data_IF_927884996364
#
_entry.id   IF_927884996364
#
_cell.length_a   1.000
_cell.length_b   1.000
_cell.length_c   1.000
_cell.angle_alpha   90.00
_cell.angle_beta   90.00
_cell.angle_gamma   90.00
#
_symmetry.space_group_name_H-M   'P 1'
#
loop_
_entity.id
_entity.type
_entity.pdbx_description
1 polymer ?
#
# COMPACT_ATOMS: atom_id res chain seq x y z
N UNK A 1 19.70 11.95 17.55
CA UNK A 1 19.64 11.14 18.12
C UNK A 1 19.98 10.85 19.47
N UNK A 2 19.55 9.58 20.17
CA UNK A 2 19.76 9.14 21.35
C UNK A 2 19.72 7.84 21.64
N UNK A 3 20.84 7.50 22.52
CA UNK A 3 21.21 6.55 23.38
C UNK A 3 20.37 6.15 24.35
N UNK A 4 19.03 5.10 24.93
CA UNK A 4 18.36 5.04 25.91
C UNK A 4 17.72 5.99 26.50
N UNK A 5 17.55 6.56 27.50
CA UNK A 5 17.05 7.74 28.31
C UNK A 5 17.91 8.41 28.56
N UNK A 6 19.48 8.67 27.52
CA UNK A 6 19.90 10.05 26.99
C UNK A 6 19.44 10.96 26.78
N UNK A 7 19.70 12.38 27.16
CA UNK A 7 19.00 13.72 26.14
C UNK A 7 19.76 13.47 24.86
N UNK A 8 18.42 13.62 23.90
CA UNK A 8 18.51 14.12 22.77
C UNK A 8 19.51 14.61 22.18
N UNK A 9 21.07 14.02 21.41
CA UNK A 9 22.29 15.00 21.01
C UNK A 9 21.86 15.15 19.61
N UNK A 10 22.01 16.94 18.96
CA UNK A 10 22.41 16.73 17.43
C UNK A 10 24.00 16.68 17.26
N UNK A 11 24.00 15.86 16.39
CA UNK A 11 25.12 15.41 15.72
C UNK A 11 26.18 15.94 14.38
N UNK A 12 25.86 17.03 14.54
CA UNK A 12 26.46 17.67 13.58
C UNK A 12 27.61 17.07 12.01
N UNK A 13 27.47 17.39 11.06
CA UNK A 13 28.71 16.75 10.44
C UNK A 13 28.42 15.12 10.20
N UNK A 14 27.64 14.45 10.69
CA UNK A 14 27.52 13.17 10.47
C UNK A 14 26.47 13.14 9.73
N UNK A 15 26.63 11.84 8.89
CA UNK A 15 25.42 11.02 7.85
C UNK A 15 24.42 10.41 9.04
N UNK A 16 22.80 10.54 8.47
CA UNK A 16 21.91 10.07 9.17
C UNK A 16 21.73 8.70 9.02
N UNK A 17 21.87 7.96 8.20
CA UNK A 17 21.92 6.69 8.40
C UNK A 17 22.94 5.86 8.55
N UNK A 18 24.48 6.38 8.66
CA UNK A 18 25.71 6.08 9.27
C UNK A 18 25.77 6.16 10.43
N UNK A 19 25.02 6.85 11.31
CA UNK A 19 24.82 6.76 12.60
C UNK A 19 23.76 5.82 13.04
N UNK A 20 22.40 5.82 12.06
CA UNK A 20 21.49 4.45 12.33
C UNK A 20 22.36 3.09 12.22
N UNK A 21 23.15 3.05 11.36
CA UNK A 21 23.89 1.79 11.22
C UNK A 21 24.93 1.61 12.36
N UNK A 22 25.44 2.61 12.78
CA UNK A 22 26.37 2.52 13.99
C UNK A 22 25.41 2.59 15.59
N UNK A 23 24.53 2.80 15.57
CA UNK A 23 23.62 2.48 16.58
C UNK A 23 22.90 1.34 16.60
N UNK A 24 22.23 0.73 15.37
CA UNK A 24 21.89 -0.77 15.14
C UNK A 24 22.63 -1.93 15.69
N UNK A 25 24.08 -1.44 15.37
CA UNK A 25 25.69 -2.69 15.62
C UNK A 25 25.73 -2.70 16.91
N UNK A 26 25.57 -1.61 17.80
CA UNK A 26 25.64 -1.80 19.10
C UNK A 26 24.50 -2.16 20.01
N UNK A 27 23.82 -1.70 19.68
CA UNK A 27 22.43 -2.66 19.71
C UNK A 27 22.44 -4.03 19.55
N UNK A 28 23.23 -4.67 18.87
CA UNK A 28 23.17 -6.06 18.23
C UNK A 28 24.26 -6.82 19.36
N UNK A 29 25.12 -5.52 19.55
CA UNK A 29 26.46 -6.60 19.75
C UNK A 29 25.85 -6.60 21.90
N UNK A 30 25.20 -5.58 22.40
CA UNK A 30 24.81 -5.75 23.28
C UNK A 30 23.39 -6.42 23.54
N UNK A 31 22.60 -6.88 22.86
CA UNK A 31 21.74 -7.97 22.71
C UNK A 31 22.52 -9.12 22.51
N UNK A 32 23.09 -9.55 21.91
CA UNK A 32 24.12 -10.81 21.85
C UNK A 32 24.45 -11.31 22.87
N UNK A 33 25.53 -10.58 23.33
CA UNK A 33 26.06 -10.44 24.59
C UNK A 33 25.36 -10.63 26.16
N UNK A 34 23.86 -9.90 25.96
CA UNK A 34 23.40 -10.40 27.22
C UNK A 34 22.27 -11.70 26.80
N UNK A 35 22.69 -12.93 25.76
CA UNK A 35 21.68 -13.70 25.50
C UNK A 35 20.49 -14.19 25.94
N UNK A 36 19.54 -12.85 25.10
CA UNK A 36 18.06 -13.22 25.20
C UNK A 36 17.57 -12.88 24.09
N UNK A 37 16.48 -13.31 23.45
CA UNK A 37 15.72 -12.62 22.90
C UNK A 37 15.60 -11.07 22.56
N UNK A 38 15.55 -10.79 21.21
CA UNK A 38 15.76 -9.42 21.21
C UNK A 38 14.71 -8.71 19.34
N UNK A 39 13.98 -7.99 19.69
CA UNK A 39 13.70 -7.14 18.64
C UNK A 39 14.46 -5.65 18.20
N UNK A 40 14.28 -5.61 16.91
CA UNK A 40 14.95 -3.97 16.62
C UNK A 40 14.49 -3.84 15.53
N UNK A 41 13.47 -2.44 15.73
CA UNK A 41 13.35 -1.76 14.79
C UNK A 41 14.72 -0.98 13.86
N UNK A 42 14.94 -0.88 12.76
CA UNK A 42 15.95 0.31 12.31
C UNK A 42 14.89 0.80 11.64
N UNK A 43 15.19 2.18 11.25
CA UNK A 43 14.74 3.01 10.07
C UNK A 43 15.39 4.21 10.01
N UNK A 44 16.22 3.92 8.91
CA UNK A 44 16.67 5.43 8.23
C UNK A 44 16.06 6.26 7.95
N UNK A 45 16.60 7.53 7.32
CA UNK A 45 15.62 8.33 6.69
C UNK A 45 15.37 8.14 5.25
N UNK A 46 16.80 7.69 4.74
CA UNK A 46 16.71 7.63 3.54
C UNK A 46 16.35 6.76 3.07
N UNK A 47 15.98 6.91 1.14
CA UNK A 47 16.38 7.88 0.21
C UNK A 47 15.40 8.75 0.06
N UNK A 48 14.04 9.13 1.47
CA UNK A 48 13.69 10.54 1.86
C UNK A 48 14.41 11.79 1.24
N UNK A 49 13.36 12.36 0.70
CA UNK A 49 13.53 14.24 0.63
C UNK A 49 13.56 14.58 1.50
N UNK A 50 15.24 15.60 1.32
CA UNK A 50 15.62 16.65 2.37
C UNK A 50 14.72 17.62 1.93
N UNK A 51 14.58 17.78 3.63
CA UNK A 51 13.27 18.46 4.60
C UNK A 51 14.04 19.37 5.08
N UNK A 52 14.22 20.83 4.26
CA UNK A 52 14.95 22.11 4.93
C UNK A 52 13.62 23.46 5.03
N UNK A 53 13.61 23.50 6.18
CA UNK A 53 12.15 24.99 6.51
C UNK A 53 10.77 24.44 5.90
N UNK A 54 10.53 23.18 5.88
CA UNK A 54 9.33 22.73 5.21
C UNK A 54 9.58 22.69 3.76
N UNK A 55 10.15 22.66 3.45
CA UNK A 55 10.60 22.34 1.55
C UNK A 55 10.98 20.81 1.38
N UNK A 56 10.87 20.57 0.00
CA UNK A 56 11.43 19.13 -0.03
C UNK A 56 12.14 19.18 -1.08
N UNK A 57 13.42 18.75 -0.97
CA UNK A 57 14.84 18.78 -2.14
C UNK A 57 14.61 17.70 -2.26
N UNK A 58 15.68 17.25 -3.22
CA UNK A 58 15.99 16.34 -3.20
C UNK A 58 16.82 15.71 -2.32
N UNK A 59 16.76 13.89 -2.28
CA UNK A 59 17.19 13.50 -1.12
C UNK A 59 19.18 13.61 -1.30
N UNK A 60 19.77 14.15 -0.31
CA UNK A 60 20.89 14.15 -0.14
C UNK A 60 21.91 12.59 -0.12
N UNK A 61 22.64 12.27 -1.01
CA UNK A 61 23.14 11.52 -0.79
C UNK A 61 25.07 11.18 0.10
N UNK A 62 24.87 10.14 0.75
CA UNK A 62 26.42 10.02 1.34
C UNK A 62 27.19 10.59 0.44
N UNK A 63 28.54 11.34 1.02
CA UNK A 63 29.91 11.69 -0.13
C UNK A 63 30.38 10.60 -0.78
N UNK A 64 30.56 9.54 -0.13
CA UNK A 64 31.02 8.20 -0.75
C UNK A 64 30.35 7.88 -1.93
N UNK A 65 28.76 8.03 -1.55
CA UNK A 65 27.95 7.92 -3.19
C UNK A 65 27.78 8.84 -3.73
N UNK A 66 27.51 10.21 -3.80
CA UNK A 66 26.96 11.27 -4.71
C UNK A 66 27.41 11.47 -6.10
N UNK A 67 28.53 10.67 -6.63
CA UNK A 67 29.29 10.44 -8.13
C UNK A 67 28.57 9.05 -8.61
N UNK A 68 27.80 8.13 -7.95
CA UNK A 68 27.49 7.18 -8.55
C UNK A 68 26.27 7.01 -9.24
N UNK A 69 25.89 6.28 -10.47
CA UNK A 69 24.91 6.44 -11.78
C UNK A 69 24.84 7.31 -12.41
N UNK A 70 25.93 8.13 -12.80
CA UNK A 70 25.81 9.24 -13.93
C UNK A 70 25.00 8.73 -15.19
N UNK A 71 23.93 9.62 -15.54
CA UNK A 71 23.07 9.33 -16.59
C UNK A 71 21.97 9.07 -16.34
N UNK A 72 21.49 7.98 -14.94
CA UNK A 72 21.04 7.04 -14.51
C UNK A 72 19.36 8.58 -14.50
N UNK A 73 18.45 7.98 -15.47
CA UNK A 73 16.82 8.72 -15.41
C UNK A 73 15.79 7.60 -14.82
N UNK A 74 14.87 8.23 -14.12
CA UNK A 74 13.82 7.88 -13.83
C UNK A 74 13.03 6.92 -14.86
N UNK A 75 12.66 5.77 -14.21
CA UNK A 75 11.97 4.63 -15.65
C UNK A 75 10.78 5.29 -16.30
N UNK A 76 10.62 5.22 -17.92
CA UNK A 76 9.97 5.84 -18.78
C UNK A 76 9.06 5.17 -19.12
N UNK A 77 7.88 4.28 -17.95
CA UNK A 77 6.98 3.37 -18.56
C UNK A 77 5.77 4.50 -19.28
N UNK A 78 4.75 3.56 -19.80
CA UNK A 78 3.59 4.14 -20.69
C UNK A 78 3.04 5.61 -19.76
N UNK A 79 3.03 5.34 -18.30
CA UNK A 79 2.43 6.70 -17.37
C UNK A 79 3.36 7.79 -17.04
N UNK A 80 4.65 7.62 -17.95
CA UNK A 80 6.30 8.36 -17.24
C UNK A 80 5.73 9.84 -18.28
N UNK A 81 4.58 10.83 -17.70
CA UNK A 81 4.29 12.12 -18.57
C UNK A 81 3.87 11.62 -19.84
N UNK A 82 2.98 11.16 -20.21
CA UNK A 82 2.03 10.56 -21.14
C UNK A 82 1.81 12.20 -21.64
N UNK A 83 1.11 11.57 -23.36
CA UNK A 83 0.41 12.74 -24.36
C UNK A 83 -0.69 13.10 -23.79
N UNK A 84 -1.75 12.34 -23.00
CA UNK A 84 -2.59 12.77 -22.64
C UNK A 84 -2.86 12.46 -21.15
N UNK A 85 -3.40 13.47 -20.47
CA UNK A 85 -3.62 13.83 -19.29
C UNK A 85 -4.49 12.27 -18.58
N UNK A 86 -4.20 11.78 -17.58
CA UNK A 86 -4.35 10.13 -16.90
C UNK A 86 -4.94 10.50 -15.26
N UNK A 87 -5.09 9.49 -14.30
CA UNK A 87 -5.37 9.17 -13.53
C UNK A 87 -6.58 10.05 -13.29
N UNK A 88 -7.31 10.06 -12.05
CA UNK A 88 -8.36 10.88 -11.24
C UNK A 88 -8.56 12.10 -10.75
N UNK A 89 -9.07 12.97 -10.35
CA UNK A 89 -9.20 14.10 -9.28
C UNK A 89 -8.54 15.25 -9.86
N UNK A 90 -7.64 15.78 -9.06
CA UNK A 90 -6.62 16.53 -9.70
C UNK A 90 -6.04 16.41 -10.60
N UNK A 91 -5.26 15.08 -10.39
CA UNK A 91 -4.40 14.44 -11.24
C UNK A 91 -4.32 14.53 -12.91
N UNK A 92 -5.45 14.48 -13.59
CA UNK A 92 -5.84 14.85 -14.94
C UNK A 92 -5.73 15.99 -15.20
N UNK A 93 -5.87 17.39 -14.37
CA UNK A 93 -6.07 18.36 -14.67
C UNK A 93 -3.97 18.74 -15.13
N UNK A 94 -3.04 18.06 -14.91
CA UNK A 94 -1.77 18.59 -14.69
C UNK A 94 -1.31 18.70 -16.15
N UNK A 95 -0.79 19.89 -16.53
CA UNK A 95 -0.24 19.87 -17.55
C UNK A 95 1.30 19.15 -17.74
N UNK A 96 1.18 18.89 -19.15
CA UNK A 96 2.69 18.05 -19.63
C UNK A 96 3.61 18.93 -19.06
N UNK A 97 4.33 17.49 -18.58
CA UNK A 97 5.89 18.20 -18.57
C UNK A 97 6.73 18.42 -19.38
N UNK A 98 7.62 19.82 -19.42
CA UNK A 98 8.39 19.93 -20.43
C UNK A 98 9.77 19.70 -20.35
N UNK A 99 10.97 20.16 -21.03
CA UNK A 99 12.14 19.27 -20.60
C UNK A 99 12.92 19.20 -19.61
N UNK A 100 12.69 20.83 -18.89
CA UNK A 100 13.59 21.31 -18.00
C UNK A 100 12.90 20.48 -16.62
N UNK A 101 11.53 20.20 -16.50
CA UNK A 101 11.16 19.85 -15.35
C UNK A 101 11.34 18.00 -15.73
N UNK A 102 11.52 17.73 -16.63
CA UNK A 102 11.66 16.32 -16.89
C UNK A 102 13.48 15.55 -16.56
N UNK A 103 14.10 16.63 -16.95
CA UNK A 103 15.52 16.77 -16.76
C UNK A 103 15.90 17.09 -15.07
N UNK A 104 15.54 17.71 -14.46
CA UNK A 104 14.95 17.56 -12.91
C UNK A 104 14.84 16.84 -11.98
N UNK A 105 13.74 16.16 -12.72
CA UNK A 105 13.26 14.73 -12.19
C UNK A 105 14.02 13.19 -12.24
N UNK A 106 14.81 13.46 -13.37
CA UNK A 106 16.06 12.65 -13.62
C UNK A 106 16.71 12.44 -12.29
N UNK A 107 17.44 13.98 -12.38
CA UNK A 107 18.00 14.20 -11.45
C UNK A 107 17.61 13.97 -10.12
N UNK A 108 16.71 14.34 -9.80
CA UNK A 108 15.86 13.63 -8.30
C UNK A 108 15.53 12.45 -8.18
N UNK A 109 15.38 11.34 -9.24
CA UNK A 109 15.47 10.02 -9.12
C UNK A 109 16.66 9.39 -8.86
N UNK A 110 18.19 10.04 -9.28
CA UNK A 110 19.48 9.42 -9.55
C UNK A 110 20.04 10.09 -8.29
N UNK A 111 19.39 11.13 -7.01
CA UNK A 111 19.53 11.68 -6.24
C UNK A 111 19.05 10.89 -4.76
N UNK A 112 18.39 10.27 -5.59
CA UNK A 112 17.16 9.00 -4.37
C UNK A 112 18.26 7.40 -4.43
N UNK A 113 18.11 7.15 -5.75
CA UNK A 113 19.41 6.25 -5.81
C UNK A 113 20.62 6.18 -4.87
N UNK A 114 21.29 7.58 -5.34
CA UNK A 114 22.76 7.37 -4.96
C UNK A 114 22.83 7.18 -3.06
N UNK A 115 21.66 7.89 -2.55
CA UNK A 115 20.88 8.02 -1.50
C UNK A 115 20.64 6.96 -0.76
N UNK A 116 19.85 5.65 -1.13
CA UNK A 116 19.51 4.76 -0.91
C UNK A 116 21.10 3.69 -0.91
N UNK A 117 22.30 3.52 -1.57
CA UNK A 117 23.21 3.06 -1.50
C UNK A 117 23.95 3.03 0.13
N UNK A 118 23.63 4.36 0.86
CA UNK A 118 24.09 4.50 1.91
C UNK A 118 22.93 4.07 3.50
N UNK A 119 21.84 3.21 2.78
CA UNK A 119 20.64 2.31 3.25
C UNK A 119 21.24 0.87 3.14
N UNK A 120 21.84 0.46 1.75
CA UNK A 120 22.30 -0.59 1.61
C UNK A 120 23.59 -1.05 2.59
N UNK A 121 24.49 -0.29 2.22
CA UNK A 121 25.47 0.01 3.37
C UNK A 121 25.00 -0.40 4.74
N UNK A 122 23.92 0.11 5.55
CA UNK A 122 23.52 -0.06 6.60
C UNK A 122 22.80 -1.05 6.88
N UNK A 123 22.45 -2.17 5.83
CA UNK A 123 21.49 -3.41 5.41
C UNK A 123 23.01 -4.43 5.96
N UNK A 124 24.04 -4.16 5.01
CA UNK A 124 25.16 -4.99 4.88
C UNK A 124 25.56 -4.93 6.72
N UNK A 125 26.10 -3.72 6.88
CA UNK A 125 26.84 -4.08 8.60
C UNK A 125 25.93 -4.74 9.51
N UNK A 126 24.65 -4.71 9.53
CA UNK A 126 23.97 -5.31 9.97
C UNK A 126 23.38 -6.97 10.46
N UNK A 127 24.04 -7.54 8.96
CA UNK A 127 24.02 -8.60 8.05
C UNK A 127 25.57 -9.05 8.32
N UNK A 128 26.36 -8.43 7.99
CA UNK A 128 27.94 -8.91 8.31
C UNK A 128 27.90 -9.08 9.87
N UNK A 129 27.61 -8.23 10.93
CA UNK A 129 27.43 -8.40 12.28
C UNK A 129 26.99 -9.82 12.74
N UNK A 130 25.68 -9.75 12.42
CA UNK A 130 25.18 -11.35 12.52
C UNK A 130 25.98 -12.96 11.55
N UNK A 131 26.62 -12.78 10.70
CA UNK A 131 27.11 -13.55 9.98
C UNK A 131 28.17 -13.76 11.27
N UNK A 132 28.91 -13.19 11.82
CA UNK A 132 30.11 -13.32 13.16
C UNK A 132 29.42 -14.09 14.14
N UNK A 133 28.46 -14.25 13.96
CA UNK A 133 27.49 -15.10 15.61
C UNK A 133 26.35 -15.95 14.15
N UNK A 134 27.00 -17.16 13.98
CA UNK A 134 26.51 -18.05 12.96
C UNK A 134 24.79 -18.27 14.28
N UNK A 135 24.85 -18.68 14.90
CA UNK A 135 23.92 -19.54 16.06
C UNK A 135 23.01 -18.46 16.00
N UNK A 136 23.15 -16.93 16.56
CA UNK A 136 22.54 -15.64 16.28
C UNK A 136 21.78 -15.84 15.38
N UNK A 137 22.26 -15.47 13.78
CA UNK A 137 21.90 -15.50 13.00
C UNK A 137 20.93 -16.57 12.32
N UNK A 138 21.14 -17.54 12.33
CA UNK A 138 19.85 -19.12 12.06
C UNK A 138 18.48 -18.63 13.07
N UNK A 139 18.86 -18.71 14.24
CA UNK A 139 17.37 -17.66 14.86
C UNK A 139 16.72 -16.40 14.72
N UNK A 140 17.84 -15.82 13.58
CA UNK A 140 17.23 -14.07 13.41
C UNK A 140 16.18 -14.11 11.96
N UNK A 141 15.05 -13.58 12.57
CA UNK A 141 14.31 -13.09 11.07
C UNK A 141 14.71 -11.91 10.74
N UNK A 142 15.06 -11.92 9.57
CA UNK A 142 15.28 -10.06 9.46
C UNK A 142 14.30 -9.81 8.12
N UNK A 143 13.69 -8.84 8.55
CA UNK A 143 12.57 -8.45 7.76
C UNK A 143 12.92 -7.03 6.82
N UNK A 144 12.82 -6.57 5.49
CA UNK A 144 13.27 -5.03 4.74
C UNK A 144 11.82 -5.03 4.06
N UNK A 145 10.85 -3.89 4.48
CA UNK A 145 10.13 -3.39 3.75
C UNK A 145 10.07 -1.57 4.20
N UNK A 146 9.55 -0.57 3.08
CA UNK A 146 8.92 1.10 3.01
C UNK A 146 7.73 0.92 3.95
N UNK A 147 7.55 2.38 4.46
CA UNK A 147 6.18 2.90 4.74
C UNK A 147 5.61 3.13 3.48
N UNK A 148 6.21 3.36 2.55
CA UNK A 148 5.45 3.94 1.54
C UNK A 148 6.33 3.62 -0.45
N UNK A 149 5.55 3.46 -1.11
CA UNK A 149 6.30 3.96 -2.72
C UNK A 149 6.65 5.05 -2.76
N UNK A 150 6.99 5.90 -4.06
CA UNK A 150 7.26 7.19 -4.32
C UNK A 150 7.28 7.49 -6.09
N UNK A 151 6.42 8.13 -6.53
CA UNK A 151 6.42 8.80 -7.97
C UNK A 151 7.40 9.79 -8.54
N UNK A 152 7.70 9.75 -9.06
CA UNK A 152 8.42 10.89 -10.30
C UNK A 152 7.84 10.71 -11.64
N UNK A 153 7.28 11.52 -11.67
CA UNK A 153 6.84 12.04 -13.47
C UNK A 153 5.69 11.15 -13.88
N UNK A 154 5.36 9.40 -13.05
CA UNK A 154 4.21 9.52 -13.44
C UNK A 154 2.90 10.03 -13.27
N UNK A 155 2.01 9.76 -14.25
CA UNK A 155 0.64 10.22 -14.54
C UNK A 155 1.36 12.07 -14.55
N UNK A 156 2.53 12.49 -15.16
CA UNK A 156 2.83 14.00 -15.09
C UNK A 156 2.94 14.45 -13.25
N UNK A 157 2.96 13.57 -12.93
CA UNK A 157 2.75 14.26 -10.92
C UNK A 157 4.48 14.89 -10.86
N UNK A 158 4.76 15.24 -10.33
CA UNK A 158 5.70 16.16 -8.92
C UNK A 158 6.41 15.07 -8.34
N UNK A 159 7.76 15.02 -8.07
CA UNK A 159 8.11 13.60 -6.81
C UNK A 159 6.95 13.59 -5.79
N UNK A 160 6.59 12.94 -5.08
CA UNK A 160 5.44 12.05 -4.27
C UNK A 160 5.11 11.36 -4.25
N UNK A 161 4.14 11.07 -2.66
CA UNK A 161 3.85 9.39 -2.02
C UNK A 161 2.49 9.26 -1.38
N UNK A 162 1.79 10.26 -2.61
CA UNK A 162 -0.13 10.52 -2.01
C UNK A 162 -0.97 9.89 -2.75
N UNK A 163 -0.72 9.10 -3.61
CA UNK A 163 -1.73 8.72 -4.41
C UNK A 163 -1.96 7.08 -4.77
N UNK A 164 -3.18 7.02 -5.46
CA UNK A 164 -3.61 5.66 -5.76
C UNK A 164 -3.18 4.81 -6.80
N UNK A 165 -1.80 4.99 -6.81
CA UNK A 165 -0.88 4.63 -7.55
C UNK A 165 0.27 3.10 -7.35
N UNK A 166 0.39 2.53 -8.37
CA UNK A 166 1.14 1.73 -8.24
C UNK A 166 2.58 2.04 -7.61
N UNK A 167 2.92 2.92 -8.28
CA UNK A 167 4.66 3.42 -7.30
C UNK A 167 4.31 3.87 -6.19
N UNK A 168 3.21 4.07 -5.57
CA UNK A 168 3.23 4.66 -4.49
C UNK A 168 3.20 3.63 -3.35
N UNK A 169 1.98 2.66 -3.71
CA UNK A 169 1.55 1.68 -2.88
C UNK A 169 2.04 -0.16 -2.68
N UNK A 170 2.63 0.15 -4.12
CA UNK A 170 3.36 -1.73 -4.18
C UNK A 170 5.07 -1.52 -3.81
N UNK A 171 4.56 -1.65 -2.36
CA UNK A 171 6.13 -1.63 -1.95
C UNK A 171 7.13 -3.19 -1.97
N UNK A 172 8.25 -2.93 -1.48
CA UNK A 172 8.86 -4.16 -1.14
C UNK A 172 9.05 -4.59 0.10
N UNK A 173 8.86 -6.26 0.28
CA UNK A 173 8.71 -7.02 1.52
C UNK A 173 9.60 -8.31 1.22
N UNK A 174 10.22 -8.42 1.93
CA UNK A 174 11.69 -9.24 2.09
C UNK A 174 12.12 -9.64 3.00
N UNK A 175 11.73 -11.01 3.45
CA UNK A 175 12.40 -11.65 4.34
C UNK A 175 13.13 -12.96 4.53
N UNK A 176 13.78 -12.87 5.39
CA UNK A 176 15.32 -14.49 5.84
C UNK A 176 15.07 -14.58 7.12
N UNK A 177 15.14 -15.82 7.28
CA UNK A 177 15.06 -16.60 8.86
C UNK A 177 14.71 -18.34 8.72
N UNK A 178 14.62 -18.47 10.31
CA UNK A 178 14.37 -19.85 10.32
C UNK A 178 13.24 -20.12 9.60
N UNK A 179 13.14 -21.51 8.66
CA UNK A 179 12.01 -22.10 7.85
C UNK A 179 11.67 -21.47 6.81
N UNK A 180 11.93 -20.28 6.29
CA UNK A 180 11.97 -19.18 4.97
C UNK A 180 12.28 -19.69 4.08
N UNK A 181 11.86 -20.51 2.81
CA UNK A 181 12.61 -20.50 1.08
C UNK A 181 13.69 -19.73 1.20
N UNK A 182 14.93 -19.76 0.35
CA UNK A 182 15.37 -18.62 -0.30
C UNK A 182 15.06 -18.63 -1.51
N UNK A 183 15.72 -17.44 -2.59
CA UNK A 183 14.77 -17.21 -3.47
C UNK A 183 13.63 -17.34 -4.03
N UNK A 184 12.62 -17.42 -3.01
CA UNK A 184 11.15 -17.95 -3.42
C UNK A 184 10.41 -16.70 -3.32
N UNK A 185 9.75 -16.37 -4.50
CA UNK A 185 8.80 -15.16 -4.21
C UNK A 185 7.23 -15.76 -4.11
N UNK A 186 6.72 -14.59 -3.58
CA UNK A 186 5.38 -15.10 -3.29
C UNK A 186 4.08 -14.31 -3.49
N UNK A 187 3.10 -14.46 -4.36
CA UNK A 187 2.51 -13.29 -4.74
C UNK A 187 0.96 -12.96 -4.20
N UNK A 188 0.79 -13.53 -3.30
CA UNK A 188 0.02 -13.73 -2.12
C UNK A 188 -0.02 -12.04 -1.96
N UNK A 189 -1.14 -11.14 -1.53
CA UNK A 189 -1.68 -10.14 -1.59
C UNK A 189 -1.66 -10.11 0.35
N UNK A 190 -0.65 -8.69 0.69
CA UNK A 190 -0.10 -8.36 1.72
C UNK A 190 -0.50 -6.78 1.79
N UNK A 191 -0.47 -6.39 3.28
CA UNK A 191 -0.54 -5.05 3.61
C UNK A 191 0.53 -4.74 4.77
N UNK A 192 0.62 -3.89 5.01
CA UNK A 192 1.23 -3.58 6.66
C UNK A 192 0.83 -3.91 7.86
N UNK A 193 -0.80 -4.24 7.61
CA UNK A 193 -1.41 -4.32 8.61
C UNK A 193 -1.48 -5.76 9.16
N UNK A 194 -0.85 -6.96 8.35
CA UNK A 194 -0.11 -7.97 8.66
C UNK A 194 1.37 -8.07 8.91
N UNK A 195 2.14 -7.07 9.11
CA UNK A 195 3.14 -7.34 9.89
C UNK A 195 3.68 -7.69 11.44
N UNK A 196 2.42 -7.21 11.97
CA UNK A 196 2.07 -7.14 13.73
C UNK A 196 1.86 -8.66 13.53
N UNK A 197 0.89 -8.78 12.94
CA UNK A 197 0.30 -10.82 13.66
C UNK A 197 1.29 -12.03 12.62
N UNK A 198 2.22 -11.30 11.94
CA UNK A 198 2.85 -12.25 11.08
C UNK A 198 4.61 -11.96 12.44
N UNK A 199 4.38 -11.15 12.89
CA UNK A 199 5.57 -10.71 14.08
C UNK A 199 5.04 -11.80 14.93
N UNK A 200 4.12 -11.44 15.78
CA UNK A 200 3.71 -12.82 16.82
C UNK A 200 3.24 -13.91 16.41
N UNK A 201 2.77 -14.66 15.29
CA UNK A 201 3.02 -15.60 14.96
C UNK A 201 4.52 -16.35 14.96
N UNK A 202 5.73 -15.74 14.19
CA UNK A 202 6.87 -16.16 14.65
C UNK A 202 7.69 -16.14 15.85
N UNK A 203 7.05 -15.26 16.87
CA UNK A 203 7.37 -15.44 18.25
C UNK A 203 6.33 -16.36 18.58
N UNK A 204 5.70 -16.88 18.49
CA UNK A 204 5.32 -17.62 18.82
C UNK A 204 3.84 -17.32 19.85
N UNK A 205 3.69 -16.32 19.52
CA UNK A 205 2.99 -15.05 20.53
C UNK A 205 1.10 -15.46 20.38
N UNK A 206 -0.09 -15.32 20.90
CA UNK A 206 -1.12 -15.45 20.48
C UNK A 206 -1.49 -14.13 19.63
N UNK A 207 -2.22 -14.64 18.50
CA UNK A 207 -2.88 -13.52 17.62
C UNK A 207 -4.28 -12.51 18.60
N UNK A 208 -4.34 -11.49 18.32
CA UNK A 208 -5.19 -10.80 19.13
C UNK A 208 -6.62 -10.24 17.60
N UNK A 209 -7.60 -10.27 18.37
CA UNK A 209 -9.32 -10.51 17.62
C UNK A 209 -9.23 -9.31 16.89
N UNK A 210 -8.75 -8.28 17.83
CA UNK A 210 -8.66 -6.87 16.82
C UNK A 210 -7.87 -6.30 16.14
N UNK A 211 -6.93 -7.55 15.41
CA UNK A 211 -5.69 -7.16 14.59
C UNK A 211 -6.86 -7.09 12.89
N UNK A 212 -6.64 -5.97 12.53
CA UNK A 212 -7.11 -5.52 11.19
C UNK A 212 -6.70 -6.57 10.06
N UNK A 213 -5.10 -7.25 10.33
CA UNK A 213 -4.59 -7.72 9.57
C UNK A 213 -4.31 -9.26 9.92
N UNK A 214 -3.49 -10.24 9.10
CA UNK A 214 -3.59 -12.04 9.14
C UNK A 214 -2.26 -11.95 9.05
N UNK A 215 -1.60 -13.29 9.36
CA UNK A 215 -0.25 -13.15 9.78
C UNK A 215 0.15 -13.58 8.26
N UNK A 216 1.38 -13.54 7.59
CA UNK A 216 1.98 -13.34 6.79
C UNK A 216 2.22 -15.09 6.14
N UNK A 217 1.73 -15.70 5.11
CA UNK A 217 2.50 -17.24 5.04
C UNK A 217 3.98 -17.04 4.78
N UNK A 218 4.92 -16.87 5.82
CA UNK A 218 6.48 -16.66 5.05
C UNK A 218 7.26 -18.09 5.31
N UNK A 219 6.83 -19.02 5.81
CA UNK A 219 7.30 -20.64 6.22
C UNK A 219 7.08 -21.28 4.96
N UNK A 220 8.22 -22.35 4.71
CA UNK A 220 7.46 -23.52 3.97
C UNK A 220 6.25 -24.15 5.02
N UNK A 221 6.20 -24.22 5.74
CA UNK A 221 4.82 -25.27 6.03
C UNK A 221 3.75 -24.14 6.25
N UNK A 222 3.72 -22.56 6.76
CA UNK A 222 2.85 -22.15 6.60
C UNK A 222 2.38 -21.91 5.23
N UNK A 223 3.06 -21.57 4.18
CA UNK A 223 2.72 -21.74 2.84
C UNK A 223 2.37 -22.64 2.18
N UNK A 224 1.91 -24.14 2.96
CA UNK A 224 1.50 -25.21 2.01
C UNK A 224 0.08 -25.38 3.07
N UNK A 225 0.31 -24.79 4.38
CA UNK A 225 -1.35 -25.12 5.23
C UNK A 225 -1.62 -24.05 4.70
N UNK A 226 -1.38 -22.72 4.53
CA UNK A 226 -2.52 -21.58 4.28
C UNK A 226 -3.69 -22.00 2.74
N UNK A 227 -4.48 -22.58 2.95
CA UNK A 227 -5.72 -22.69 1.77
C UNK A 227 -6.23 -21.26 2.05
N UNK A 228 -6.79 -20.50 2.44
CA UNK A 228 -7.37 -19.35 2.45
C UNK A 228 -6.75 -17.96 3.04
N UNK A 229 -6.57 -17.35 2.39
CA UNK A 229 -5.99 -15.69 2.46
C UNK A 229 -7.01 -14.75 1.86
N UNK A 230 -7.28 -13.80 2.43
CA UNK A 230 -7.66 -12.54 1.65
C UNK A 230 -6.97 -12.03 0.40
N UNK A 231 -8.06 -12.25 -0.85
CA UNK A 231 -7.66 -11.60 -1.75
C UNK A 231 -6.95 -9.97 -2.01
N UNK A 232 -8.31 -9.41 -0.72
CA UNK A 232 -7.71 -8.07 -1.29
C UNK A 232 -7.25 -7.68 -0.39
N UNK A 233 -6.57 -6.04 -0.65
CA UNK A 233 -5.97 -5.13 0.09
C UNK A 233 -6.84 -3.91 0.09
N UNK A 234 -7.18 -3.25 1.42
CA UNK A 234 -7.88 -1.93 1.42
C UNK A 234 -6.61 -0.96 1.69
N UNK A 235 -6.68 0.32 1.07
CA UNK A 235 -5.86 1.64 1.00
C UNK A 235 -6.83 2.55 1.11
N UNK A 236 -6.29 3.75 2.07
CA UNK A 236 -6.79 4.78 1.79
C UNK A 236 -5.23 6.27 2.08
N UNK A 237 -6.32 7.45 2.13
CA UNK A 237 -5.61 8.66 2.34
C UNK A 237 -6.22 9.63 2.32
N UNK A 238 -6.19 10.54 3.21
CA UNK A 238 -7.02 11.94 4.00
C UNK A 238 -6.00 13.23 3.72
N UNK A 239 -6.63 13.90 2.86
CA UNK A 239 -6.29 15.60 3.42
C UNK A 239 -6.25 15.93 1.37
N UNK A 240 -4.70 16.82 1.67
CA UNK A 240 -4.66 17.18 0.51
C UNK A 240 -2.95 16.57 0.09
N UNK A 241 -3.05 16.26 -1.11
CA UNK A 241 -1.62 15.52 -2.04
C UNK A 241 -0.56 16.40 -2.05
N UNK A 242 0.26 16.29 -0.87
CA UNK A 242 1.76 16.41 -1.03
C UNK A 242 2.49 16.09 -2.40
N UNK A 243 2.94 17.61 -2.98
CA UNK A 243 3.94 17.45 -4.06
C UNK A 243 5.59 18.12 -3.38
N UNK A 244 6.41 17.22 -3.58
CA UNK A 244 7.84 17.43 -3.26
C UNK A 244 8.59 17.84 -4.90
N UNK A 245 9.76 18.36 -4.23
CA UNK A 245 10.51 18.97 -5.18
C UNK A 245 10.47 20.52 -5.52
N UNK A 246 10.86 20.93 -6.46
CA UNK A 246 11.46 22.37 -6.92
C UNK A 246 10.15 22.66 -7.73
N UNK A 247 8.99 21.29 -8.95
CA UNK A 247 8.62 21.88 -9.83
C UNK A 247 7.02 20.83 -9.44
N UNK A 248 6.36 21.64 -8.78
CA UNK A 248 5.10 21.35 -8.07
C UNK A 248 3.77 20.68 -9.32
N UNK A 249 4.48 21.19 -10.52
CA UNK A 249 3.58 21.45 -11.85
C UNK A 249 2.40 22.33 -12.21
N UNK A 250 1.67 22.18 -13.10
CA UNK A 250 0.73 23.29 -13.52
C UNK A 250 -0.74 22.44 -13.64
N UNK A 251 -1.84 22.99 -12.65
CA UNK A 251 -2.91 22.20 -13.23
C UNK A 251 -4.37 23.04 -12.52
N UNK A 252 -5.31 22.74 -12.73
CA UNK A 252 -6.64 23.71 -12.02
C UNK A 252 -6.70 23.22 -10.22
N UNK A 253 -6.54 21.63 -10.51
CA UNK A 253 -6.58 21.07 -9.11
C UNK A 253 -5.38 21.31 -7.99
N UNK A 254 -4.42 22.62 -8.31
CA UNK A 254 -2.84 22.49 -7.35
C UNK A 254 -3.22 24.08 -6.93
N UNK A 255 -3.14 24.31 -5.45
CA UNK A 255 -2.56 25.18 -5.06
C UNK A 255 -1.55 25.03 -4.39
N UNK A 256 -0.01 25.73 -4.90
CA UNK A 256 0.83 25.52 -4.30
C UNK A 256 1.99 24.27 -5.01
N UNK A 257 2.38 23.66 -3.88
CA UNK A 257 2.76 22.52 -3.59
C UNK A 257 1.49 21.13 -3.14
N UNK A 258 0.12 21.41 -3.49
CA UNK A 258 -0.51 20.64 -2.85
C UNK A 258 -1.88 20.08 -4.07
N UNK A 259 -2.14 18.98 -4.25
CA UNK A 259 -2.72 18.53 -4.81
C UNK A 259 -4.69 18.43 -4.12
N UNK A 260 -5.34 19.54 -4.29
CA UNK A 260 -6.39 19.41 -3.68
C UNK A 260 -7.30 18.26 -3.75
N UNK A 261 -8.33 18.46 -2.86
CA UNK A 261 -9.05 17.38 -2.56
C UNK A 261 -9.16 15.82 -2.96
N UNK A 262 -7.79 15.76 -2.68
CA UNK A 262 -6.87 14.43 -2.59
C UNK A 262 -6.83 13.02 -1.62
N UNK A 263 -8.61 12.94 -1.06
CA UNK A 263 -8.87 11.94 -0.18
C UNK A 263 -9.47 10.87 -1.19
N UNK A 264 -9.26 9.64 -1.06
CA UNK A 264 -9.28 8.44 -1.16
C UNK A 264 -9.32 7.49 -0.73
N UNK A 265 -10.24 6.53 -0.57
CA UNK A 265 -10.16 5.46 -0.78
C UNK A 265 -10.18 4.09 -1.64
N UNK A 266 -9.42 2.45 -1.33
CA UNK A 266 -9.18 1.82 -2.80
C UNK A 266 -8.63 0.48 -2.13
N UNK A 267 -9.22 -0.43 -3.33
CA UNK A 267 -9.32 -1.69 -2.85
C UNK A 267 -8.42 -2.42 -3.79
N UNK A 268 -7.73 -2.97 -4.03
CA UNK A 268 -6.97 -4.25 -4.51
C UNK A 268 -7.15 -5.32 -4.54
N UNK A 269 -7.64 -5.91 -5.18
CA UNK A 269 -8.15 -7.41 -5.44
C UNK A 269 -7.49 -8.31 -6.51
N UNK A 270 -6.52 -9.40 -5.91
CA UNK A 270 -5.79 -10.10 -6.57
C UNK A 270 -6.19 -11.88 -6.49
N UNK A 271 -6.77 -12.00 -7.46
CA UNK A 271 -7.06 -13.96 -7.48
C UNK A 271 -6.78 -14.22 -8.56
N UNK A 272 -7.30 -15.87 -8.79
CA UNK A 272 -6.39 -16.59 -9.78
C UNK A 272 -7.62 -16.05 -11.08
N UNK A 273 -6.81 -15.18 -11.74
CA UNK A 273 -6.92 -14.78 -13.20
C UNK A 273 -7.42 -13.44 -13.25
N UNK A 274 -7.20 -12.47 -12.41
CA UNK A 274 -7.33 -11.10 -12.29
C UNK A 274 -7.06 -10.80 -11.14
N UNK A 275 -6.13 -9.14 -11.83
CA UNK A 275 -5.58 -8.19 -10.58
C UNK A 275 -6.25 -6.74 -10.93
N UNK A 276 -6.70 -6.47 -10.22
CA UNK A 276 -7.87 -5.02 -10.30
C UNK A 276 -7.45 -4.19 -9.26
N UNK A 277 -7.66 -3.02 -9.61
CA UNK A 277 -7.24 -1.72 -8.37
C UNK A 277 -8.40 -0.83 -8.85
N UNK A 278 -9.19 -0.89 -7.60
CA UNK A 278 -10.47 0.30 -7.95
C UNK A 278 -10.07 1.54 -6.81
N UNK A 279 -10.76 2.80 -7.07
CA UNK A 279 -10.75 3.28 -6.14
C UNK A 279 -11.81 4.79 -6.35
N UNK A 280 -12.15 5.35 -5.23
CA UNK A 280 -13.28 6.61 -5.09
C UNK A 280 -12.44 7.53 -4.43
N UNK A 281 -12.65 8.60 -5.39
CA UNK A 281 -12.17 9.81 -4.87
C UNK A 281 -13.12 10.96 -3.87
N UNK A 282 -12.75 11.52 -3.09
CA UNK A 282 -13.53 12.36 -2.32
C UNK A 282 -14.85 13.55 -3.30
N UNK A 283 -14.04 13.65 -4.44
CA UNK A 283 -15.08 14.01 -4.99
C UNK A 283 -16.33 12.93 -6.05
N UNK A 284 -16.55 12.02 -5.47
CA UNK A 284 -16.99 11.04 -6.01
C UNK A 284 -16.19 10.88 -7.84
N UNK A 285 -15.10 10.67 -8.08
CA UNK A 285 -14.96 9.93 -9.39
C UNK A 285 -14.21 9.26 -8.92
N UNK A 286 -14.08 8.07 -9.64
CA UNK A 286 -13.76 6.59 -9.82
C UNK A 286 -13.06 6.26 -11.05
N UNK A 287 -12.20 5.46 -10.52
CA UNK A 287 -11.48 4.69 -11.24
C UNK A 287 -11.28 3.08 -11.14
N UNK A 288 -10.82 2.50 -12.20
CA UNK A 288 -10.88 0.86 -11.91
C UNK A 288 -10.04 0.79 -13.11
N UNK A 289 -9.01 -0.40 -12.61
CA UNK A 289 -8.07 -1.14 -13.83
C UNK A 289 -7.89 -2.09 -13.50
N UNK A 290 -7.09 -2.64 -14.78
CA UNK A 290 -7.11 -4.51 -14.65
C UNK A 290 -5.58 -4.46 -14.80
N UNK A 291 -4.88 -4.47 -14.34
CA UNK A 291 -3.33 -4.65 -13.27
C UNK A 291 -2.67 -5.84 -14.13
N UNK A 292 -3.31 -6.35 -14.35
CA UNK A 292 -2.67 -7.24 -15.53
C UNK A 292 -2.62 -7.06 -16.98
N UNK A 293 -3.44 -6.27 -17.38
CA UNK A 293 -3.01 -5.65 -18.81
C UNK A 293 -2.82 -4.72 -18.69
N UNK A 294 -2.50 -3.56 -17.60
CA UNK A 294 -2.70 -2.05 -17.53
C UNK A 294 -2.45 -1.93 -15.95
N UNK A 295 -0.51 -2.32 -16.06
CA UNK A 295 -0.13 -2.42 -14.69
C UNK A 295 0.62 -0.99 -14.19
N UNK A 296 0.58 0.03 -15.46
CA UNK A 296 0.81 1.34 -15.23
C UNK A 296 -0.40 2.17 -15.18
N UNK A 297 -1.60 1.70 -14.65
CA UNK A 297 -2.81 2.39 -14.51
C UNK A 297 -3.19 3.75 -15.32
N UNK A 298 -2.91 3.29 -16.78
CA UNK A 298 -3.07 4.35 -17.94
C UNK A 298 -5.23 3.84 -18.62
N UNK A 299 -5.64 2.87 -18.42
CA UNK A 299 -7.13 2.97 -19.05
C UNK A 299 -7.92 2.59 -18.41
N UNK A 300 -8.40 4.21 -17.21
CA UNK A 300 -9.63 3.76 -16.34
C UNK A 300 -10.57 2.81 -17.31
N UNK A 301 -10.82 2.32 -16.63
CA UNK A 301 -12.76 0.89 -17.06
C UNK A 301 -13.50 1.40 -16.74
N UNK A 302 -14.07 2.18 -15.45
CA UNK A 302 -14.63 2.51 -14.73
C UNK A 302 -15.55 3.24 -15.91
N UNK A 303 -17.04 3.05 -15.83
CA UNK A 303 -18.01 3.38 -16.54
C UNK A 303 -18.07 3.17 -18.08
N UNK A 304 -16.78 2.00 -18.58
CA UNK A 304 -16.80 1.80 -19.70
C UNK A 304 -17.74 0.45 -20.06
N UNK A 305 -18.50 0.02 -20.88
CA UNK A 305 -19.16 -1.01 -21.13
C UNK A 305 -18.18 -1.60 -21.99
N UNK A 306 -18.39 -3.35 -21.71
CA UNK A 306 -17.41 -4.15 -21.78
C UNK A 306 -17.51 -5.86 -21.18
N UNK A 307 -16.48 -6.56 -21.42
CA UNK A 307 -16.23 -7.70 -20.82
C UNK A 307 -14.24 -7.49 -20.17
N UNK A 308 -14.03 -7.83 -18.89
CA UNK A 308 -12.66 -7.50 -18.53
C UNK A 308 -12.69 -9.11 -17.83
N UNK A 309 -11.62 -9.69 -18.00
CA UNK A 309 -11.47 -11.45 -17.09
C UNK A 309 -12.53 -12.16 -16.86
N UNK A 310 -13.33 -11.95 -18.16
CA UNK A 310 -14.58 -12.74 -18.09
C UNK A 310 -15.75 -12.46 -17.50
N UNK A 311 -15.96 -11.16 -16.77
CA UNK A 311 -16.98 -10.54 -16.59
C UNK A 311 -17.45 -8.99 -16.53
N UNK A 312 -18.64 -8.95 -17.06
CA UNK A 312 -19.36 -7.61 -17.68
C UNK A 312 -19.16 -6.50 -16.46
N UNK A 313 -18.54 -5.59 -17.04
CA UNK A 313 -18.27 -4.28 -16.10
C UNK A 313 -19.67 -3.52 -15.29
N UNK A 314 -20.64 -3.67 -16.35
CA UNK A 314 -21.53 -3.08 -15.06
C UNK A 314 -22.05 -3.98 -14.18
N UNK A 315 -21.75 -5.31 -13.84
CA UNK A 315 -21.75 -6.00 -13.28
C UNK A 315 -21.08 -6.33 -11.44
N UNK A 316 -19.23 -6.12 -12.52
CA UNK A 316 -17.95 -6.28 -12.03
C UNK A 316 -18.38 -5.22 -10.67
N UNK A 317 -18.50 -3.78 -11.29
CA UNK A 317 -18.24 -2.34 -10.65
C UNK A 317 -19.10 -2.29 -9.11
N UNK A 318 -20.33 -2.58 -9.39
CA UNK A 318 -21.02 -2.96 -8.21
C UNK A 318 -20.57 -3.53 -6.73
N UNK A 319 -19.86 -4.78 -7.28
CA UNK A 319 -19.55 -5.78 -6.23
C UNK A 319 -18.05 -5.26 -6.04
N UNK A 320 -17.22 -4.86 -6.73
CA UNK A 320 -15.84 -4.15 -5.81
C UNK A 320 -16.25 -2.65 -4.90
N UNK A 321 -17.53 -2.40 -5.37
CA UNK A 321 -17.53 -0.91 -4.72
C UNK A 321 -18.54 -1.37 -3.27
N UNK A 322 -19.28 -2.35 -3.27
CA UNK A 322 -20.06 -3.33 -1.97
C UNK A 322 -19.03 -3.77 -0.93
N UNK A 323 -17.74 -4.48 -1.68
CA UNK A 323 -16.48 -4.58 -1.17
C UNK A 323 -15.76 -3.84 -0.34
N UNK A 324 -15.27 -2.82 -0.93
CA UNK A 324 -14.36 -1.59 -0.69
C UNK A 324 -15.25 -0.58 0.34
N UNK A 325 -17.17 -0.81 0.58
CA UNK A 325 -17.92 -0.51 1.11
C UNK A 325 -18.01 -0.93 2.86
N UNK A 326 -17.68 -2.15 2.88
CA UNK A 326 -17.30 -3.47 3.86
C UNK A 326 -16.29 -2.86 4.25
N UNK A 327 -15.10 -2.59 3.77
CA UNK A 327 -14.13 -2.22 4.06
C UNK A 327 -13.56 -1.05 4.89
N UNK A 328 -14.70 0.29 4.16
CA UNK A 328 -14.63 1.78 4.80
C UNK A 328 -14.21 2.03 5.60
N UNK A 329 -15.33 1.22 6.67
CA UNK A 329 -14.88 1.70 8.00
C UNK A 329 -14.84 0.29 9.00
N UNK A 330 -14.17 -1.15 8.61
CA UNK A 330 -13.95 -2.19 8.87
C UNK A 330 -12.67 -1.83 10.37
N UNK A 331 -13.35 -3.55 10.81
CA UNK A 331 -12.35 -3.22 12.44
C UNK A 331 -12.18 -5.02 12.27
N UNK A 332 -10.86 -5.70 13.17
CA UNK A 332 -10.71 -7.13 12.78
C UNK A 332 -11.25 -8.02 12.11
N UNK A 333 -11.82 -8.89 11.98
CA UNK A 333 -12.27 -10.13 11.09
C UNK A 333 -12.73 -9.53 9.93
N UNK A 334 -13.90 -8.03 10.33
CA UNK A 334 -14.51 -7.24 9.39
C UNK A 334 -12.97 -7.34 7.93
N UNK A 335 -12.10 -6.73 8.33
CA UNK A 335 -11.00 -6.30 7.74
C UNK A 335 -10.29 -7.19 6.70
N UNK A 336 -10.11 -8.60 7.13
CA UNK A 336 -9.77 -9.98 6.92
C UNK A 336 -10.61 -10.61 6.52
N UNK A 337 -12.14 -10.61 6.41
CA UNK A 337 -13.03 -11.61 5.99
C UNK A 337 -13.78 -10.63 5.47
N UNK A 338 -14.14 -10.04 4.41
CA UNK A 338 -15.02 -8.78 4.45
C UNK A 338 -16.03 -9.51 3.82
N UNK A 339 -16.17 -11.02 2.68
CA UNK A 339 -17.28 -11.90 1.76
C UNK A 339 -17.66 -12.15 3.10
N UNK A 340 -17.62 -12.70 4.45
CA UNK A 340 -18.00 -13.59 5.46
C UNK A 340 -18.89 -12.62 6.09
N UNK A 341 -18.36 -11.24 6.23
CA UNK A 341 -19.54 -10.05 6.53
C UNK A 341 -20.22 -9.79 5.63
N UNK A 342 -20.54 -9.59 4.13
CA UNK A 342 -21.12 -9.11 3.35
C UNK A 342 -22.03 -10.31 3.01
N UNK A 343 -21.83 -11.61 3.05
CA UNK A 343 -22.23 -13.31 3.01
C UNK A 343 -22.00 -14.04 3.87
N UNK A 344 -23.06 -13.78 5.17
CA UNK A 344 -22.84 -14.83 6.41
C UNK A 344 -23.04 -16.33 5.97
N UNK A 345 -23.79 -16.64 5.24
CA UNK A 345 -23.88 -18.05 5.22
C UNK A 345 -22.50 -18.76 4.61
N UNK A 346 -21.63 -18.12 4.34
CA UNK A 346 -19.90 -18.70 3.88
C UNK A 346 -20.20 -19.05 2.49
N UNK A 347 -21.21 -18.74 1.40
CA UNK A 347 -20.70 -18.93 0.12
C UNK A 347 -20.44 -18.15 -0.79
N UNK A 348 -19.86 -16.96 0.01
CA UNK A 348 -19.01 -16.17 -1.14
C UNK A 348 -17.94 -15.57 -0.11
N UNK A 349 -16.67 -16.23 -0.96
CA UNK A 349 -15.30 -16.24 -0.08
C UNK A 349 -14.33 -15.62 -0.92
N UNK A 350 -14.78 -14.85 -2.17
CA UNK A 350 -13.56 -13.95 -3.32
C UNK A 350 -15.16 -13.41 -4.45
N UNK A 351 -14.57 -12.45 -5.11
CA UNK A 351 -15.07 -11.79 -6.14
C UNK A 351 -15.30 -12.73 -6.90
N UNK A 352 -14.67 -13.93 -7.26
CA UNK A 352 -15.47 -14.78 -8.19
C UNK A 352 -16.69 -15.56 -8.10
N UNK A 353 -16.33 -15.67 -6.38
CA UNK A 353 -18.26 -16.28 -5.96
C UNK A 353 -19.04 -15.00 -6.17
N UNK A 354 -18.62 -14.03 -5.81
CA UNK A 354 -19.63 -12.81 -6.16
C UNK A 354 -20.19 -12.69 -7.09
N UNK A 355 -19.67 -12.95 -8.01
CA UNK A 355 -19.72 -12.88 -9.61
C UNK A 355 -21.51 -13.98 -9.88
N UNK A 356 -21.55 -14.43 -8.95
CA UNK A 356 -22.65 -15.84 -9.09
C UNK A 356 -23.66 -14.61 -9.49
N UNK A 357 -24.70 -15.24 -10.70
CA UNK A 357 -25.74 -14.47 -11.23
C UNK A 357 -27.05 -14.59 -9.84
N UNK A 358 -26.83 -15.18 -9.41
CA UNK A 358 -27.42 -15.14 -7.80
C UNK A 358 -27.57 -13.82 -7.11
N UNK A 359 -26.72 -13.38 -7.10
CA UNK A 359 -26.42 -12.18 -6.51
C UNK A 359 -26.31 -10.91 -6.97
N UNK A 360 -27.00 -10.91 -8.23
CA UNK A 360 -26.64 -9.65 -9.45
C UNK A 360 -28.20 -8.61 -8.78
N UNK A 361 -28.95 -9.03 -8.24
CA UNK A 361 -29.75 -8.15 -7.87
C UNK A 361 -29.58 -7.43 -6.78
N UNK A 362 -28.65 -8.17 -5.75
CA UNK A 362 -28.52 -7.25 -4.19
C UNK A 362 -27.43 -6.55 -4.30
N UNK A 363 -26.43 -6.70 -5.37
CA UNK A 363 -25.34 -5.81 -6.00
C UNK A 363 -25.93 -4.66 -6.47
N UNK A 364 -26.68 -4.77 -7.68
CA UNK A 364 -26.97 -3.93 -8.74
C UNK A 364 -28.42 -2.89 -8.33
N UNK A 365 -28.90 -3.53 -7.02
CA UNK A 365 -30.29 -2.54 -6.37
C UNK A 365 -30.38 -2.26 -5.09
N UNK A 366 -29.90 -2.96 -4.09
CA UNK A 366 -30.21 -3.05 -2.59
C UNK A 366 -28.51 -2.49 -2.00
N UNK A 367 -27.58 -2.40 -2.40
CA UNK A 367 -26.52 -1.93 -2.24
C UNK A 367 -26.29 -0.81 -2.35
N UNK A 368 -25.58 0.39 -1.30
CA UNK A 368 -24.98 2.01 -1.41
C UNK A 368 -23.98 2.00 -2.09
N UNK A 369 -23.99 2.77 -2.98
CA UNK A 369 -22.44 2.79 -3.08
C UNK A 369 -21.80 3.64 -2.24
N UNK A 370 -20.37 3.46 -2.37
CA UNK A 370 -18.98 4.56 -2.11
C UNK A 370 -18.86 5.87 -2.76
N UNK A 371 -19.36 6.59 -1.78
CA UNK A 371 -19.64 7.72 -2.12
C UNK A 371 -18.94 8.73 -0.97
N UNK A 372 -18.81 10.54 -0.82
CA UNK A 372 -18.21 11.26 0.48
C UNK A 372 -19.31 12.25 -0.43
N UNK A 373 -20.10 13.05 1.28
CA UNK A 373 -20.61 14.46 0.91
C UNK A 373 -19.72 15.05 0.85
N UNK A 374 -18.62 15.43 1.38
CA UNK A 374 -17.31 16.40 0.89
C UNK A 374 -15.92 15.91 1.39
N UNK A 375 -15.03 16.69 0.18
CA UNK A 375 -13.81 16.65 0.55
C UNK A 375 -12.93 17.21 2.06
N UNK A 376 -12.27 16.61 2.72
CA UNK A 376 -11.99 16.92 4.54
C UNK A 376 -10.61 16.38 4.39
N UNK A 377 -9.91 17.21 5.03
CA UNK A 377 -8.14 17.16 5.60
C UNK A 377 -8.41 16.05 6.51
N UNK A 378 -8.81 14.61 6.67
CA UNK A 378 -9.20 13.61 7.79
C UNK A 378 -9.80 12.69 7.41
N UNK A 379 -9.97 11.63 8.42
CA UNK A 379 -11.14 10.85 8.41
C UNK A 379 -12.33 12.11 9.46
N UNK A 380 -13.63 12.05 8.48
CA UNK A 380 -14.42 12.03 9.39
C UNK A 380 -15.62 11.79 8.91
N UNK A 381 -16.46 11.26 9.68
CA UNK A 381 -17.40 10.21 9.86
C UNK A 381 -18.27 10.53 9.32
N UNK A 382 -18.72 11.31 9.17
CA UNK A 382 -20.28 12.14 8.73
C UNK A 382 -20.36 12.37 7.05
N UNK A 383 -18.94 12.81 6.34
CA UNK A 383 -18.65 13.09 5.38
C UNK A 383 -18.41 11.57 4.37
N UNK A 384 -18.40 10.91 5.19
CA UNK A 384 -17.66 9.17 4.23
C UNK A 384 -19.07 8.90 3.89
N UNK A 385 -20.46 9.43 3.62
CA UNK A 385 -21.87 8.87 2.93
C UNK A 385 -22.17 7.53 3.87
N UNK A 386 -22.22 6.42 3.35
CA UNK A 386 -22.52 5.13 3.58
C UNK A 386 -20.99 4.77 4.55
N UNK A 387 -21.52 3.87 5.20
CA UNK A 387 -20.12 3.41 6.23
C UNK A 387 -20.51 1.87 6.28
N UNK A 388 -21.16 1.59 6.22
CA UNK A 388 -21.51 -0.26 5.86
C UNK A 388 -22.58 -0.94 4.95
N UNK A 389 -22.23 -2.27 4.43
CA UNK A 389 -22.51 -2.59 3.58
C UNK A 389 -24.12 -3.16 4.13
N UNK A 390 -25.40 -2.91 2.99
CA UNK A 390 -26.18 -3.90 3.42
C UNK A 390 -25.79 -5.47 3.28
N UNK A 391 -25.94 -6.39 4.44
CA UNK A 391 -25.77 -7.84 4.45
C UNK A 391 -26.89 -8.62 3.77
N UNK A 392 -26.22 -9.21 3.01
CA UNK A 392 -26.66 -10.22 2.08
C UNK A 392 -27.58 -10.80 2.65
N UNK A 393 -29.08 -11.32 2.96
CA UNK A 393 -30.21 -11.63 3.88
C UNK A 393 -30.19 -13.61 4.14
N UNK A 394 -29.41 -13.92 3.36
CA UNK A 394 -29.82 -15.48 2.97
C UNK A 394 -31.29 -15.60 2.33
N UNK A 395 -31.58 -16.34 1.33
CA UNK A 395 -33.03 -16.63 1.74
C UNK A 395 -33.50 -17.14 3.23
N UNK A 396 -33.60 -16.36 4.08
CA UNK A 396 -35.13 -16.22 5.24
C UNK A 396 -36.12 -16.62 3.67
N UNK A 397 -36.62 -17.85 3.60
CA UNK A 397 -37.22 -17.86 2.66
C UNK A 397 -38.71 -16.59 3.03
N UNK A 398 -38.79 -15.50 2.45
CA UNK A 398 -40.25 -15.49 1.74
C UNK A 398 -40.92 -16.23 1.64
N UNK A 399 -41.09 -16.77 2.81
CA UNK A 399 -42.51 -18.12 2.19
C UNK A 399 -43.86 -17.22 2.08
N UNK A 400 -44.14 -16.97 0.67
CA UNK A 400 -45.44 -15.95 0.21
C UNK A 400 -46.38 -16.86 1.39
N UNK A 401 -46.74 -15.92 2.49
CA UNK A 401 -48.02 -16.20 3.25
C UNK A 401 -48.69 -17.33 2.64
N UNK A 402 -48.73 -18.49 2.55
CA UNK A 402 -50.09 -19.14 2.11
C UNK A 402 -51.53 -19.12 2.84
N UNK A 403 -52.63 -18.75 1.97
CA UNK A 403 -53.31 -18.95 3.03
C UNK A 403 -53.88 -20.19 3.72
N UNK A 404 -52.74 -21.54 3.47
CA UNK A 404 -52.66 -22.82 4.18
C UNK A 404 -52.02 -22.73 5.61
N UNK A 405 -51.32 -21.05 5.90
CA UNK A 405 -50.88 -20.86 6.63
C UNK A 405 -51.16 -20.94 8.16
N UNK A 406 -52.58 -20.23 7.93
CA UNK A 406 -53.53 -19.54 8.31
C UNK A 406 -54.80 -20.13 8.54
N UNK A 407 -54.99 -21.82 8.19
CA UNK A 407 -56.11 -22.35 8.80
C UNK A 407 -55.72 -23.97 8.77
#
# INVERSE_FOLDING_TARGET
MQHDQDMPRNLPGQYSTDLVAERSVEFLDSAIANGKPFFIGVAPIGPHSETIQGKFNPAVPADRHKDLFPGLKVPRAANFNPDKASGGGWIKTLAKLNQTVVDYLDNFYRKRIQSLQAVDDLINSIVDRLEQSPEVLENTYLIYTTDNGFHIGQHRLAPGKTCAIEEDINIPFVIRGPGVDKGRTVSIPTSHTDIVPTLFRLANIPLQAEFDGEPMPVTREQLRSTSRRSEHVNLEFWGDGILEGAYPGVGSGLAGSRGLNNTWKSVRIIGEGYDLAYVVWCTNEHELYDMLSDPVQMNNLYGASGIINGWDLSKLTPRIDGLLLTLKACKGQVCTRPWETLHPRGDVNSLRDAMRHEFDRFYLEQQEKVTFTACKNGYLAEFEGALQPVVYPGNLELREARWEDWT
#
